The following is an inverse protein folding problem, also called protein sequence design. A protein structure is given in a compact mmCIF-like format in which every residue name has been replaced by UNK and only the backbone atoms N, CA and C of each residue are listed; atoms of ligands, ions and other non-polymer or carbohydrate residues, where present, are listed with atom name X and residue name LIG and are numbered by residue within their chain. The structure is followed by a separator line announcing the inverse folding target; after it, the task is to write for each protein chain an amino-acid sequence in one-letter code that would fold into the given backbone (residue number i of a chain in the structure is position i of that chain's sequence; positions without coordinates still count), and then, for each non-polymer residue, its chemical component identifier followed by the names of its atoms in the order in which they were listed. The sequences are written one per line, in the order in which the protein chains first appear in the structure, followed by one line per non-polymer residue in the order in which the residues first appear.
data_IF_825455845171
#
_entry.id   IF_825455845171
#
_cell.length_a   1.000
_cell.length_b   1.000
_cell.length_c   1.000
_cell.angle_alpha   90.00
_cell.angle_beta   90.00
_cell.angle_gamma   90.00
#
_symmetry.space_group_name_H-M   'P 1'
#
loop_
_entity.id
_entity.type
_entity.pdbx_description
1 polymer ?
#
# COMPACT_ATOMS: atom_id res chain seq x y z
N UNK A 1 27.47 -41.25 -49.02
CA UNK A 1 26.85 -42.20 -49.34
C UNK A 1 26.92 -43.71 -48.85
N UNK A 2 26.46 -44.32 -48.46
CA UNK A 2 25.12 -44.56 -48.56
C UNK A 2 24.36 -45.12 -47.03
N UNK A 3 23.55 -44.58 -45.53
CA UNK A 3 22.12 -45.21 -46.08
C UNK A 3 21.23 -45.97 -45.01
N UNK A 4 20.94 -45.95 -44.08
CA UNK A 4 19.47 -46.54 -43.22
C UNK A 4 19.44 -47.96 -42.42
N UNK A 5 18.95 -47.47 -41.44
CA UNK A 5 17.79 -47.94 -40.80
C UNK A 5 17.66 -49.42 -40.65
N UNK A 6 17.62 -49.88 -39.19
CA UNK A 6 16.43 -50.40 -38.79
C UNK A 6 16.17 -50.85 -36.97
N UNK A 7 14.86 -50.25 -36.68
CA UNK A 7 14.47 -50.04 -35.00
C UNK A 7 14.15 -51.59 -34.55
N UNK A 8 13.77 -51.21 -33.48
CA UNK A 8 12.68 -51.47 -32.56
C UNK A 8 12.39 -51.05 -31.15
N UNK A 9 11.67 -50.60 -30.60
CA UNK A 9 10.00 -50.78 -29.77
C UNK A 9 10.64 -49.71 -28.33
N UNK A 10 9.70 -49.72 -28.12
CA UNK A 10 9.22 -49.56 -26.69
C UNK A 10 7.96 -48.36 -26.66
N UNK A 11 7.10 -47.84 -27.46
CA UNK A 11 6.14 -46.97 -26.78
C UNK A 11 4.99 -47.79 -25.42
N UNK A 12 4.81 -47.48 -24.48
CA UNK A 12 3.97 -47.77 -23.64
C UNK A 12 2.43 -46.61 -24.05
N UNK A 13 1.88 -47.08 -24.95
CA UNK A 13 0.08 -46.70 -24.98
C UNK A 13 -0.36 -46.89 -23.82
N UNK A 14 -1.28 -46.11 -23.24
CA UNK A 14 -2.29 -45.87 -23.99
C UNK A 14 -3.82 -45.02 -22.46
N UNK A 15 -3.74 -44.17 -23.44
CA UNK A 15 -5.47 -43.97 -23.47
C UNK A 15 -5.55 -42.42 -23.32
N UNK A 16 -6.06 -41.69 -24.70
CA UNK A 16 -6.78 -42.14 -25.58
C UNK A 16 -8.07 -41.67 -25.69
N UNK A 17 -7.76 -40.75 -26.61
CA UNK A 17 -9.82 -39.68 -26.92
C UNK A 17 -9.77 -38.61 -27.05
N UNK A 18 -8.88 -38.64 -29.06
CA UNK A 18 -9.12 -37.07 -29.52
C UNK A 18 -10.20 -36.66 -29.84
N UNK A 19 -10.12 -35.28 -30.42
CA UNK A 19 -10.77 -35.22 -31.41
C UNK A 19 -12.41 -34.66 -31.89
N UNK A 20 -12.87 -33.35 -31.51
CA UNK A 20 -13.10 -32.77 -32.86
C UNK A 20 -13.56 -31.15 -32.60
N UNK A 21 -13.08 -30.45 -33.08
CA UNK A 21 -13.45 -28.68 -33.34
C UNK A 21 -14.98 -29.04 -33.83
N UNK A 22 -15.83 -28.34 -33.15
CA UNK A 22 -17.66 -28.62 -34.11
C UNK A 22 -17.99 -27.32 -33.17
N UNK A 23 -18.09 -26.34 -33.72
CA UNK A 23 -19.21 -24.98 -34.28
C UNK A 23 -20.03 -25.96 -34.01
N UNK A 24 -21.25 -25.30 -33.10
CA UNK A 24 -22.52 -25.59 -33.15
C UNK A 24 -23.58 -24.40 -32.42
N UNK A 25 -23.79 -23.44 -33.28
CA UNK A 25 -24.98 -22.91 -32.75
C UNK A 25 -26.25 -23.77 -32.68
N UNK A 26 -27.13 -23.52 -31.74
CA UNK A 26 -28.61 -23.98 -31.51
C UNK A 26 -28.90 -23.23 -30.55
N UNK A 27 -30.10 -22.11 -30.08
CA UNK A 27 -30.87 -21.49 -29.69
C UNK A 27 -31.79 -22.47 -29.21
N UNK A 28 -32.08 -22.05 -27.82
CA UNK A 28 -33.66 -21.62 -27.06
C UNK A 28 -33.18 -21.94 -25.44
N UNK A 29 -33.95 -20.54 -25.06
CA UNK A 29 -34.51 -19.98 -24.09
C UNK A 29 -33.92 -20.37 -22.48
N UNK A 30 -33.52 -19.31 -21.93
CA UNK A 30 -34.50 -18.74 -20.92
C UNK A 30 -33.05 -17.88 -20.09
N UNK A 31 -33.79 -17.08 -19.50
CA UNK A 31 -32.92 -16.31 -18.02
C UNK A 31 -31.82 -14.84 -18.71
N UNK A 32 -32.66 -14.24 -18.83
CA UNK A 32 -31.70 -12.76 -19.22
C UNK A 32 -31.68 -12.00 -17.94
N UNK A 33 -30.59 -11.86 -17.43
CA UNK A 33 -30.45 -10.92 -16.64
C UNK A 33 -28.65 -10.31 -16.33
N UNK A 34 -27.89 -11.26 -16.90
CA UNK A 34 -26.39 -10.40 -16.72
C UNK A 34 -25.20 -10.30 -17.69
N UNK A 35 -25.71 -9.70 -18.92
CA UNK A 35 -24.68 -8.56 -19.50
C UNK A 35 -24.60 -7.44 -19.98
N UNK A 36 -24.72 -6.75 -18.91
CA UNK A 36 -24.54 -5.29 -19.04
C UNK A 36 -23.50 -4.34 -18.37
N UNK A 37 -22.39 -5.60 -18.11
CA UNK A 37 -21.09 -4.87 -17.02
C UNK A 37 -20.58 -5.18 -18.56
N UNK A 38 -20.44 -4.82 -18.88
CA UNK A 38 -19.42 -3.75 -19.75
C UNK A 38 -18.15 -3.46 -19.20
N UNK A 39 -17.08 -4.42 -18.69
CA UNK A 39 -15.78 -3.86 -17.95
C UNK A 39 -14.67 -3.23 -19.27
N UNK A 40 -14.10 -2.16 -18.81
CA UNK A 40 -13.34 -1.27 -19.95
C UNK A 40 -11.70 -1.67 -19.89
N UNK A 41 -11.45 -2.89 -19.07
CA UNK A 41 -10.28 -3.18 -18.34
C UNK A 41 -9.52 -3.67 -19.67
N UNK A 42 -9.47 -3.89 -20.79
CA UNK A 42 -9.14 -4.15 -21.88
C UNK A 42 -8.80 -3.03 -22.70
N UNK A 43 -8.97 -2.00 -22.97
CA UNK A 43 -8.43 -1.16 -23.42
C UNK A 43 -6.95 -0.42 -22.83
N UNK A 44 -7.19 -0.36 -21.58
CA UNK A 44 -5.71 0.14 -20.93
C UNK A 44 -4.50 -0.90 -20.81
N UNK A 45 -4.97 -1.89 -21.16
CA UNK A 45 -3.48 -3.18 -21.36
C UNK A 45 -2.67 -2.73 -22.78
N UNK A 46 -3.77 -2.46 -23.48
CA UNK A 46 -2.79 -2.16 -24.98
C UNK A 46 -2.35 -0.80 -24.88
N UNK A 47 -2.52 -0.07 -24.48
CA UNK A 47 -2.27 1.50 -24.15
C UNK A 47 -1.17 1.46 -23.02
N UNK A 48 -0.92 0.80 -22.19
CA UNK A 48 0.51 0.31 -21.23
C UNK A 48 1.06 -0.44 -21.53
N UNK A 49 1.11 -1.24 -22.88
CA UNK A 49 2.05 -2.33 -23.22
C UNK A 49 3.36 -1.26 -24.04
N UNK A 50 2.79 -0.22 -24.25
CA UNK A 50 3.49 0.89 -25.45
C UNK A 50 4.09 1.69 -24.46
N UNK A 51 4.14 1.71 -23.28
CA UNK A 51 4.77 2.97 -22.27
C UNK A 51 6.02 2.46 -21.84
N UNK A 52 6.69 1.23 -22.31
CA UNK A 52 7.80 0.77 -22.31
C UNK A 52 8.75 0.59 -22.94
N UNK A 53 8.66 1.07 -24.36
CA UNK A 53 10.24 1.31 -24.89
C UNK A 53 10.60 2.68 -24.42
N UNK A 54 11.14 2.90 -22.99
CA UNK A 54 12.56 3.63 -23.03
C UNK A 54 13.75 3.51 -23.86
N UNK A 55 13.58 5.14 -24.83
CA UNK A 55 14.60 5.13 -25.52
C UNK A 55 15.45 5.52 -24.98
N UNK A 56 16.67 4.91 -25.01
CA UNK A 56 18.55 5.16 -24.50
C UNK A 56 19.19 6.52 -24.75
N UNK A 57 18.52 7.47 -24.31
CA UNK A 57 18.88 8.76 -24.23
C UNK A 57 19.99 8.98 -22.95
N UNK A 58 20.94 8.93 -23.07
CA UNK A 58 22.10 9.56 -21.75
C UNK A 58 21.55 10.63 -21.54
N UNK A 59 20.90 11.49 -20.56
CA UNK A 59 20.48 12.71 -20.22
C UNK A 59 20.60 12.93 -18.72
N UNK A 60 21.27 14.24 -18.67
CA UNK A 60 21.89 14.95 -17.26
C UNK A 60 20.78 15.51 -16.78
N UNK A 61 20.45 15.24 -15.44
CA UNK A 61 20.33 15.76 -14.51
C UNK A 61 19.27 17.34 -14.66
N UNK A 62 20.22 17.95 -14.81
CA UNK A 62 20.17 19.49 -14.63
C UNK A 62 18.86 20.30 -15.11
N UNK A 63 18.20 20.31 -16.46
CA UNK A 63 17.76 21.13 -17.29
C UNK A 63 16.55 20.49 -17.19
N UNK A 64 16.79 18.75 -16.94
CA UNK A 64 15.24 18.40 -17.29
C UNK A 64 15.04 17.90 -16.08
N UNK A 65 15.09 17.97 -15.10
CA UNK A 65 14.26 17.95 -13.78
C UNK A 65 13.01 18.67 -13.50
N UNK A 66 13.87 19.78 -13.58
CA UNK A 66 12.95 21.04 -13.29
C UNK A 66 11.48 20.81 -14.02
N UNK A 67 11.83 20.60 -15.94
CA UNK A 67 10.71 20.24 -16.63
C UNK A 67 9.85 19.16 -16.34
N UNK A 68 10.61 17.78 -15.67
CA UNK A 68 9.62 17.17 -15.43
C UNK A 68 9.16 17.23 -14.83
N UNK A 69 9.22 18.14 -12.93
CA UNK A 69 8.69 18.67 -12.20
C UNK A 69 7.49 19.73 -12.56
N UNK A 70 8.24 20.71 -13.23
CA UNK A 70 6.60 21.25 -13.63
C UNK A 70 6.10 20.98 -14.35
N UNK A 71 6.02 19.60 -15.21
CA UNK A 71 4.85 19.20 -16.19
C UNK A 71 4.21 18.65 -14.83
N UNK A 72 4.69 17.89 -13.86
CA UNK A 72 3.93 16.42 -12.51
C UNK A 72 3.24 18.27 -11.33
N UNK A 73 3.32 19.24 -11.80
CA UNK A 73 3.36 20.44 -10.82
C UNK A 73 1.73 20.10 -10.13
N UNK A 74 0.51 19.64 -10.75
CA UNK A 74 -0.92 19.34 -9.50
C UNK A 74 -0.31 18.03 -8.70
N UNK A 75 0.69 17.06 -8.84
CA UNK A 75 0.81 15.87 -8.42
C UNK A 75 1.88 16.64 -6.80
N UNK A 76 2.45 17.46 -6.93
CA UNK A 76 3.40 17.89 -6.26
C UNK A 76 2.28 18.92 -5.14
N UNK A 77 1.20 19.23 -5.73
CA UNK A 77 0.56 20.40 -5.42
C UNK A 77 -0.17 19.35 -4.42
N UNK A 78 -0.62 18.26 -4.85
CA UNK A 78 -1.78 17.28 -3.98
C UNK A 78 -0.86 16.51 -2.89
N UNK A 79 0.81 16.48 -3.27
CA UNK A 79 1.46 15.91 -2.32
C UNK A 79 1.51 16.93 -0.90
N UNK A 80 1.48 18.45 -1.27
CA UNK A 80 1.57 19.49 -0.46
C UNK A 80 0.31 19.47 0.82
N UNK A 81 -1.02 19.83 -0.35
CA UNK A 81 -2.46 19.32 0.45
C UNK A 81 -2.61 18.52 1.55
N UNK A 82 -2.03 16.98 1.15
CA UNK A 82 -1.93 16.10 1.72
C UNK A 82 -1.08 16.06 2.99
N UNK A 83 -0.22 16.72 2.75
CA UNK A 83 0.66 16.90 3.95
C UNK A 83 0.29 18.02 4.52
N UNK A 84 -0.59 19.07 4.71
CA UNK A 84 -1.25 20.42 5.12
C UNK A 84 -2.47 19.61 6.08
N UNK A 85 -2.85 18.72 5.81
CA UNK A 85 -4.09 17.79 5.94
C UNK A 85 -3.18 17.20 6.88
N UNK A 86 -2.38 16.50 6.97
CA UNK A 86 -1.74 15.90 8.20
C UNK A 86 -1.85 16.34 9.69
N UNK A 87 -0.91 17.35 9.21
CA UNK A 87 -0.69 18.49 9.84
C UNK A 87 -1.81 18.84 10.68
N UNK A 88 -3.01 19.01 10.02
CA UNK A 88 -3.73 19.61 10.49
C UNK A 88 -5.13 18.31 11.70
N UNK A 89 -4.68 17.30 11.38
CA UNK A 89 -5.28 16.21 11.87
C UNK A 89 -4.48 15.70 13.53
N UNK A 90 -3.02 16.26 12.76
CA UNK A 90 -2.48 16.10 14.21
C UNK A 90 -2.98 17.00 15.35
N UNK A 91 -3.09 18.18 15.26
CA UNK A 91 -3.58 19.17 15.72
C UNK A 91 -4.74 19.16 16.71
N UNK A 92 -6.06 18.80 15.91
CA UNK A 92 -7.26 18.01 16.17
C UNK A 92 -7.22 17.54 17.18
N UNK A 93 -8.44 17.76 18.49
CA UNK A 93 -8.61 16.75 19.07
C UNK A 93 -9.85 15.45 18.68
N UNK A 94 -9.26 14.22 19.53
CA UNK A 94 -9.93 12.97 18.47
C UNK A 94 -11.28 13.04 19.41
N UNK A 95 -12.20 12.66 18.78
CA UNK A 95 -13.75 12.15 19.25
C UNK A 95 -13.14 11.52 20.98
N UNK A 96 -13.94 11.95 21.61
CA UNK A 96 -14.09 11.26 23.11
C UNK A 96 -15.13 10.40 23.63
N UNK A 97 -14.58 9.15 23.22
CA UNK A 97 -15.49 8.21 23.62
C UNK A 97 -15.83 7.60 25.03
N UNK A 98 -17.03 7.41 24.86
CA UNK A 98 -17.51 7.27 26.67
C UNK A 98 -16.65 6.20 27.67
N UNK A 99 -15.89 6.31 28.85
CA UNK A 99 -15.42 5.43 28.84
C UNK A 99 -16.05 5.51 30.62
N UNK A 100 -17.19 4.09 30.80
CA UNK A 100 -17.47 3.91 32.42
C UNK A 100 -16.19 2.71 32.84
N UNK A 101 -16.55 3.15 34.22
CA UNK A 101 -15.86 2.49 34.88
C UNK A 101 -15.64 0.92 35.23
N UNK A 102 -16.66 0.15 34.81
CA UNK A 102 -16.79 -1.16 34.75
C UNK A 102 -15.68 -1.76 33.81
N UNK A 103 -15.61 -0.89 32.42
CA UNK A 103 -14.62 -1.07 31.41
C UNK A 103 -13.47 -0.62 31.71
N UNK A 104 -12.91 0.12 32.78
CA UNK A 104 -11.47 0.28 33.34
C UNK A 104 -10.35 -0.56 33.52
N UNK A 105 -10.94 -1.85 34.17
CA UNK A 105 -10.27 -2.62 34.26
C UNK A 105 -9.08 -3.02 32.92
N UNK A 106 -9.72 -2.77 31.87
CA UNK A 106 -9.27 -3.67 30.66
C UNK A 106 -8.32 -2.77 29.63
N UNK A 107 -7.67 -1.46 31.02
CA UNK A 107 -7.60 -0.09 30.00
C UNK A 107 -6.21 0.14 31.25
N UNK A 108 -5.82 -0.98 32.44
CA UNK A 108 -5.21 -0.59 33.28
C UNK A 108 -3.53 -0.88 32.69
N UNK A 109 -3.43 -1.46 32.05
CA UNK A 109 -1.95 -1.83 31.59
C UNK A 109 -0.96 -1.04 32.23
N UNK A 110 0.33 -1.68 32.73
CA UNK A 110 1.40 -0.32 32.60
C UNK A 110 1.96 0.38 31.68
N UNK A 111 1.76 1.70 32.13
CA UNK A 111 2.56 2.72 30.82
C UNK A 111 3.82 2.44 30.57
N UNK A 112 4.50 1.99 29.45
CA UNK A 112 5.69 1.52 29.06
C UNK A 112 5.80 2.80 27.92
N UNK A 113 7.33 3.10 28.16
CA UNK A 113 7.70 3.97 27.06
C UNK A 113 7.52 3.51 25.41
N UNK A 114 7.19 4.25 24.29
CA UNK A 114 7.41 3.61 23.14
C UNK A 114 8.46 2.70 22.83
N UNK A 115 7.92 1.55 22.73
CA UNK A 115 9.38 0.45 21.94
C UNK A 115 9.75 0.92 20.82
N UNK A 116 9.13 1.27 19.58
CA UNK A 116 9.53 1.67 18.94
C UNK A 116 9.18 3.52 18.35
N UNK A 117 10.28 4.12 18.39
CA UNK A 117 10.12 5.72 18.90
C UNK A 117 9.71 6.36 17.39
N UNK A 118 8.42 7.18 17.14
CA UNK A 118 7.70 7.43 15.74
C UNK A 118 8.54 7.58 14.75
N UNK A 119 9.49 8.39 15.43
CA UNK A 119 10.74 9.13 13.95
C UNK A 119 11.53 7.71 12.98
N UNK A 120 11.29 6.41 13.84
CA UNK A 120 11.90 4.93 13.14
C UNK A 120 11.06 4.58 11.74
N UNK A 121 9.97 4.54 11.43
CA UNK A 121 9.13 4.46 10.54
C UNK A 121 9.18 5.29 9.61
N UNK A 122 9.02 6.83 9.45
CA UNK A 122 9.61 7.32 8.28
C UNK A 122 11.02 7.31 7.90
N UNK A 123 11.72 6.74 9.17
CA UNK A 123 13.24 6.54 8.35
C UNK A 123 13.42 5.42 7.41
N UNK A 124 12.77 4.00 7.71
CA UNK A 124 12.69 3.05 7.19
C UNK A 124 12.02 2.92 6.10
N UNK A 125 10.78 3.55 5.76
CA UNK A 125 9.61 3.62 5.32
C UNK A 125 9.54 4.49 4.13
N UNK A 126 10.59 5.39 3.73
CA UNK A 126 11.06 6.53 2.70
C UNK A 126 12.41 6.58 2.48
N UNK A 127 13.48 6.61 3.44
CA UNK A 127 14.99 6.42 3.24
C UNK A 127 15.15 5.38 2.50
N UNK A 128 14.68 4.08 3.01
CA UNK A 128 15.42 2.84 2.33
C UNK A 128 14.79 2.39 1.32
N UNK A 129 13.56 2.88 1.38
CA UNK A 129 13.10 3.01 -0.58
C UNK A 129 14.07 3.77 -1.48
N UNK A 130 14.07 5.20 -0.93
CA UNK A 130 14.79 6.34 -1.69
C UNK A 130 16.10 5.60 -1.96
N UNK A 131 16.90 4.77 -1.07
CA UNK A 131 18.02 4.28 -1.42
C UNK A 131 18.19 3.06 -2.35
N UNK A 132 16.85 2.46 -2.92
CA UNK A 132 17.02 1.40 -3.53
C UNK A 132 16.84 2.25 -4.87
N UNK A 133 15.95 2.91 -4.98
CA UNK A 133 15.56 4.05 -6.32
C UNK A 133 16.52 4.52 -6.77
N UNK A 134 17.31 4.93 -5.87
CA UNK A 134 18.84 5.79 -6.10
C UNK A 134 19.75 4.58 -6.35
N UNK A 135 19.93 3.51 -6.47
CA UNK A 135 20.37 2.40 -6.52
C UNK A 135 20.29 1.72 -8.52
N UNK A 136 18.99 1.96 -8.13
CA UNK A 136 18.78 1.59 -9.61
C UNK A 136 18.65 2.37 -10.49
N UNK A 137 18.28 4.07 -10.36
CA UNK A 137 18.71 5.39 -11.57
C UNK A 137 20.40 5.49 -11.31
N UNK A 138 21.11 5.13 -10.47
CA UNK A 138 22.44 4.79 -11.20
C UNK A 138 22.89 4.23 -11.99
N UNK A 139 22.31 2.84 -11.93
CA UNK A 139 22.83 1.73 -13.07
C UNK A 139 21.70 2.09 -14.06
N UNK A 140 20.47 2.56 -14.26
CA UNK A 140 20.01 2.44 -15.47
C UNK A 140 20.45 4.40 -16.21
N UNK A 141 20.26 4.91 -15.54
CA UNK A 141 20.41 6.40 -15.69
C UNK A 141 19.12 7.34 -16.05
N UNK A 142 18.16 6.40 -15.35
CA UNK A 142 16.67 6.86 -16.02
C UNK A 142 15.85 8.01 -14.75
N UNK A 143 15.61 9.09 -15.34
CA UNK A 143 15.08 9.85 -14.47
C UNK A 143 13.94 10.26 -14.55
N UNK A 144 12.89 9.92 -15.29
CA UNK A 144 11.49 9.43 -14.81
C UNK A 144 11.11 8.68 -14.22
N UNK A 145 11.85 7.11 -14.70
CA UNK A 145 11.58 6.21 -13.85
C UNK A 145 11.91 6.92 -12.21
N UNK A 146 12.67 7.39 -11.54
CA UNK A 146 13.20 7.92 -10.28
C UNK A 146 12.26 8.86 -9.68
N UNK A 147 11.45 9.83 -10.69
CA UNK A 147 10.57 11.06 -9.97
C UNK A 147 9.34 10.05 -10.03
N UNK A 148 9.23 9.16 -10.73
CA UNK A 148 7.39 8.69 -10.96
C UNK A 148 7.71 7.86 -9.66
N UNK A 149 8.76 6.97 -9.04
CA UNK A 149 8.63 6.15 -8.09
C UNK A 149 9.03 7.11 -7.05
N UNK A 150 9.61 8.53 -6.88
CA UNK A 150 9.92 8.90 -5.55
C UNK A 150 7.80 9.50 -5.26
N UNK A 151 7.51 9.95 -6.50
CA UNK A 151 6.06 10.62 -6.67
C UNK A 151 5.27 9.32 -5.70
N UNK A 152 5.22 8.11 -6.31
CA UNK A 152 4.38 7.33 -6.12
C UNK A 152 4.69 6.66 -4.39
N UNK A 153 5.84 6.83 -4.11
CA UNK A 153 6.02 6.54 -2.53
C UNK A 153 6.22 7.21 -1.81
N UNK A 154 6.20 9.13 -2.06
CA UNK A 154 5.05 10.01 -1.01
C UNK A 154 3.92 9.96 -1.17
N UNK A 155 3.16 9.46 -2.30
CA UNK A 155 1.82 9.14 -2.57
C UNK A 155 0.90 8.21 -1.84
N UNK A 156 1.63 7.05 -1.60
CA UNK A 156 1.48 5.91 -0.72
C UNK A 156 1.29 6.22 0.75
N UNK A 157 2.33 6.63 1.07
CA UNK A 157 2.89 6.72 2.09
C UNK A 157 2.12 8.09 3.11
N UNK A 158 1.60 9.36 2.10
CA UNK A 158 1.00 10.39 2.57
C UNK A 158 -0.80 10.08 2.48
N UNK A 159 -0.98 9.27 1.74
CA UNK A 159 -2.43 8.71 1.69
C UNK A 159 -2.72 8.29 2.66
N UNK A 160 -2.11 7.17 3.21
CA UNK A 160 -2.29 6.23 4.32
C UNK A 160 -2.14 6.73 5.66
N UNK A 161 -0.75 7.79 5.75
CA UNK A 161 -1.16 8.63 6.89
C UNK A 161 -2.70 9.52 7.26
N UNK A 162 -2.74 9.92 6.38
CA UNK A 162 -4.29 10.76 6.27
C UNK A 162 -5.41 10.21 6.78
N UNK A 163 -4.98 8.70 5.89
CA UNK A 163 -6.53 7.84 6.34
C UNK A 163 -6.63 7.16 7.84
N UNK A 164 -5.44 6.69 7.82
CA UNK A 164 -4.45 6.60 9.72
C UNK A 164 -5.07 7.21 10.75
N UNK A 165 -4.88 8.48 10.77
CA UNK A 165 -5.40 10.07 11.52
C UNK A 165 -6.27 10.30 11.96
N UNK A 166 -6.65 10.26 10.19
CA UNK A 166 -8.75 10.76 10.42
C UNK A 166 -9.25 9.70 10.96
N UNK A 167 -8.83 8.30 10.90
CA UNK A 167 -9.59 7.26 11.33
C UNK A 167 -9.42 7.13 12.80
N UNK A 168 -8.20 7.19 13.78
CA UNK A 168 -7.87 7.61 14.86
C UNK A 168 -8.56 8.75 15.65
N UNK A 169 -8.97 9.70 15.03
CA UNK A 169 -9.33 10.94 15.37
C UNK A 169 -11.13 10.68 15.28
N UNK A 170 -11.13 10.53 14.40
CA UNK A 170 -12.88 9.89 14.34
C UNK A 170 -13.59 8.36 15.21
N UNK A 171 -12.72 7.79 16.01
CA UNK A 171 -12.73 6.31 16.46
C UNK A 171 -12.82 6.56 18.01
N UNK A 172 -11.75 7.62 18.33
CA UNK A 172 -11.20 8.26 19.49
C UNK A 172 -11.40 7.01 20.59
N UNK A 173 -11.09 5.57 20.27
CA UNK A 173 -10.34 4.38 20.68
C UNK A 173 -9.54 4.37 21.92
N UNK A 174 -9.67 4.42 23.33
CA UNK A 174 -9.04 4.11 24.82
C UNK A 174 -7.37 3.16 24.34
N UNK A 175 -6.84 3.78 24.67
CA UNK A 175 -5.25 2.39 24.54
C UNK A 175 -5.92 1.38 26.00
N UNK A 176 -4.74 0.52 25.95
CA UNK A 176 -5.15 -0.56 26.85
C UNK A 176 -4.33 0.38 28.11
N UNK A 177 -3.25 0.99 27.21
CA UNK A 177 -2.66 2.11 29.30
C UNK A 177 -3.41 3.29 29.59
N UNK A 178 -4.38 3.45 28.71
CA UNK A 178 -5.25 4.78 29.20
C UNK A 178 -5.39 5.31 30.65
N UNK A 179 -5.43 3.92 31.28
CA UNK A 179 -5.78 4.54 32.97
C UNK A 179 -4.48 5.59 33.53
N UNK A 180 -3.33 4.75 33.32
CA UNK A 180 -2.35 5.54 33.91
C UNK A 180 -1.92 7.18 33.03
N UNK A 181 -2.15 7.35 31.83
CA UNK A 181 -2.69 8.41 31.55
C UNK A 181 -3.46 9.48 31.65
N UNK A 182 -4.24 9.25 31.90
CA UNK A 182 -5.71 10.15 32.71
C UNK A 182 -5.61 10.26 34.23
N UNK A 183 -5.19 9.35 34.96
CA UNK A 183 -5.03 8.91 36.28
C UNK A 183 -3.35 8.78 36.91
N UNK A 184 -2.23 9.75 36.67
CA UNK A 184 -0.83 9.70 36.84
C UNK A 184 -1.09 9.22 38.49
N UNK A 185 -1.45 9.09 39.20
CA UNK A 185 -1.60 9.33 40.85
C UNK A 185 -2.47 8.47 40.83
N UNK A 186 -3.64 7.42 40.23
CA UNK A 186 -3.92 6.32 40.40
C UNK A 186 -5.43 6.39 41.01
N UNK A 187 -5.47 7.37 41.14
CA UNK A 187 -7.17 7.69 41.42
C UNK A 187 -7.70 7.90 40.72
N UNK A 188 -9.17 6.84 40.58
CA UNK A 188 -9.92 7.39 39.23
C UNK A 188 -10.97 8.02 40.03
N UNK A 189 -11.73 8.46 38.75
CA UNK A 189 -12.29 10.11 39.18
C UNK A 189 -13.57 9.91 38.00
N UNK A 190 -14.73 9.69 38.25
CA UNK A 190 -15.91 9.39 37.25
C UNK A 190 -17.16 10.76 37.64
N UNK A 191 -17.87 11.33 36.67
CA UNK A 191 -18.71 12.24 36.81
C UNK A 191 -19.81 11.63 37.15
N UNK A 192 -21.35 11.94 37.50
CA UNK A 192 -22.28 11.73 37.91
C UNK A 192 -22.76 10.90 37.26
N UNK A 193 -22.51 10.51 35.62
CA UNK A 193 -23.08 10.09 34.84
C UNK A 193 -22.62 8.53 34.07
N UNK A 194 -21.36 8.47 35.31
CA UNK A 194 -20.25 7.62 35.01
C UNK A 194 -19.15 7.83 34.06
N UNK A 195 -18.78 8.61 33.83
CA UNK A 195 -17.89 9.37 32.64
C UNK A 195 -16.56 9.42 33.29
N UNK A 196 -15.32 9.08 32.65
CA UNK A 196 -14.05 9.10 32.88
C UNK A 196 -14.04 10.95 33.25
N UNK A 197 -13.09 11.62 33.92
CA UNK A 197 -12.92 12.58 34.56
C UNK A 197 -11.13 12.62 34.96
N UNK A 198 -10.58 13.08 33.71
CA UNK A 198 -9.25 13.07 33.95
C UNK A 198 -8.09 13.92 33.75
N UNK A 199 -7.83 13.82 34.74
CA UNK A 199 -6.55 15.18 35.61
C UNK A 199 -5.14 14.89 35.21
N UNK A 200 -4.51 13.97 34.46
CA UNK A 200 -3.29 14.02 33.74
C UNK A 200 -2.88 15.02 32.92
N UNK A 201 -1.76 14.88 32.58
CA UNK A 201 -1.47 15.30 30.68
C UNK A 201 -2.51 15.50 30.15
N UNK A 202 -2.72 16.90 29.66
CA UNK A 202 -3.67 16.89 28.14
C UNK A 202 -3.26 16.03 26.59
N UNK A 203 -1.83 16.55 26.53
CA UNK A 203 -1.44 16.01 25.67
C UNK A 203 -1.37 14.02 25.58
N UNK A 204 -0.96 13.54 26.61
CA UNK A 204 -0.72 12.24 26.80
C UNK A 204 -2.02 11.64 26.74
N UNK A 205 -3.00 12.29 27.62
CA UNK A 205 -4.52 11.83 27.68
C UNK A 205 -5.31 11.83 25.94
N UNK A 206 -5.01 12.88 25.26
CA UNK A 206 -5.15 12.84 23.90
C UNK A 206 -4.50 12.01 23.05
N UNK A 207 -3.12 11.41 23.40
CA UNK A 207 -2.25 10.21 22.78
C UNK A 207 -3.37 8.55 22.98
N UNK A 208 -3.64 8.79 24.41
CA UNK A 208 -4.65 7.66 24.85
C UNK A 208 -5.65 7.17 24.19
N UNK A 209 -6.03 8.29 23.70
CA UNK A 209 -7.41 8.34 22.71
C UNK A 209 -7.04 7.69 21.15
N UNK A 210 -5.84 7.85 20.71
CA UNK A 210 -5.52 7.48 19.64
C UNK A 210 -5.09 6.04 19.31
N UNK A 211 -5.55 5.09 19.74
CA UNK A 211 -5.26 3.61 19.78
C UNK A 211 -5.29 3.42 17.89
N UNK A 212 -6.80 3.25 17.60
CA UNK A 212 -6.51 2.14 16.35
C UNK A 212 -6.76 3.33 15.10
N UNK A 213 -6.32 2.73 14.09
CA UNK A 213 -5.36 1.51 13.36
C UNK A 213 -3.87 2.10 13.94
N UNK A 214 -2.70 1.07 14.13
CA UNK A 214 -1.60 1.39 14.17
C UNK A 214 -1.29 2.25 13.53
N UNK A 215 -0.34 3.63 13.52
CA UNK A 215 0.41 4.38 12.70
C UNK A 215 1.52 3.90 12.56
N UNK A 216 2.33 3.16 13.36
CA UNK A 216 3.45 2.75 12.64
C UNK A 216 3.28 1.36 11.60
N UNK A 217 2.30 0.33 11.90
CA UNK A 217 1.83 -0.73 11.03
C UNK A 217 1.44 0.12 9.84
N UNK A 218 0.50 0.78 9.92
CA UNK A 218 0.10 1.35 8.63
C UNK A 218 0.94 2.46 7.58
N UNK A 219 2.34 3.07 8.16
CA UNK A 219 3.36 3.67 7.19
C UNK A 219 4.03 2.90 7.44
N UNK A 220 4.73 1.37 7.65
CA UNK A 220 5.74 1.04 7.44
C UNK A 220 5.10 -0.20 5.87
N UNK A 221 3.77 -0.37 6.40
CA UNK A 221 3.09 -1.35 5.32
C UNK A 221 2.66 -0.54 3.77
N UNK A 222 2.83 0.89 4.03
CA UNK A 222 2.56 1.42 2.88
C UNK A 222 3.90 2.03 2.49
N UNK A 223 4.99 2.38 2.44
CA UNK A 223 6.54 2.57 2.22
C UNK A 223 6.77 1.21 1.74
N UNK A 224 6.88 0.15 2.64
CA UNK A 224 7.88 -1.05 2.61
C UNK A 224 6.86 -1.61 1.09
N UNK A 225 5.55 -1.82 0.87
CA UNK A 225 4.76 -2.48 0.40
C UNK A 225 4.93 -1.76 -1.20
N UNK A 226 4.43 -0.59 -1.02
CA UNK A 226 5.46 0.27 -2.46
C UNK A 226 6.41 -0.35 -2.93
N UNK A 227 7.68 -0.49 -2.07
CA UNK A 227 9.32 -0.67 -2.43
C UNK A 227 8.78 -2.39 -2.89
N UNK A 228 8.02 -3.08 -2.20
CA UNK A 228 8.04 -5.01 -2.65
C UNK A 228 7.34 -4.81 -3.79
N UNK A 229 6.09 -3.76 -4.24
CA UNK A 229 5.54 -4.04 -5.17
C UNK A 229 6.38 -3.47 -6.78
N UNK A 230 7.09 -2.40 -6.38
CA UNK A 230 8.59 -1.80 -7.35
C UNK A 230 9.40 -2.77 -7.88
N UNK A 231 9.67 -3.91 -6.82
CA UNK A 231 11.12 -4.25 -7.28
C UNK A 231 10.31 -5.90 -7.69
N UNK A 232 9.00 -6.29 -7.26
CA UNK A 232 8.17 -6.98 -8.38
C UNK A 232 8.16 -7.19 -9.90
N UNK A 233 8.00 -5.58 -9.73
CA UNK A 233 7.59 -5.15 -11.45
C UNK A 233 9.07 -5.15 -11.99
N UNK A 234 10.27 -4.78 -11.37
CA UNK A 234 11.48 -4.36 -11.84
C UNK A 234 12.24 -6.09 -12.32
N UNK A 235 11.63 -6.93 -11.75
CA UNK A 235 12.29 -8.26 -11.74
C UNK A 235 11.61 -9.52 -12.62
N UNK A 236 10.36 -8.94 -13.03
CA UNK A 236 9.29 -9.56 -13.68
C UNK A 236 8.91 -10.99 -13.07
N UNK A 237 8.28 -10.43 -11.86
CA UNK A 237 7.31 -11.93 -10.99
C UNK A 237 6.78 -12.31 -11.42
N UNK A 238 6.02 -11.80 -11.91
CA UNK A 238 4.51 -12.23 -12.49
C UNK A 238 4.19 -11.80 -14.06
N UNK A 239 5.76 -11.79 -14.92
CA UNK A 239 5.55 -12.32 -16.12
C UNK A 239 5.27 -13.28 -16.47
N UNK A 240 4.31 -14.23 -17.26
CA UNK A 240 3.79 -15.53 -17.76
C UNK A 240 5.25 -15.33 -18.74
N UNK A 241 6.12 -16.14 -19.50
CA UNK A 241 6.74 -16.16 -20.19
C UNK A 241 5.59 -16.86 -21.56
N UNK A 242 5.36 -16.73 -22.68
CA UNK A 242 4.86 -17.32 -23.61
C UNK A 242 5.36 -18.85 -23.92
N UNK A 243 5.17 -20.07 -23.21
CA UNK A 243 5.96 -20.99 -23.99
C UNK A 243 4.85 -21.53 -25.03
N UNK A 244 5.50 -21.01 -26.13
CA UNK A 244 5.68 -21.33 -27.49
C UNK A 244 6.79 -21.94 -27.97
N UNK A 245 7.15 -23.40 -27.48
CA UNK A 245 7.82 -24.16 -27.72
C UNK A 245 6.85 -24.77 -28.75
N UNK A 246 6.72 -24.52 -29.42
CA UNK A 246 6.30 -25.40 -31.08
C UNK A 246 7.22 -26.22 -31.25
N UNK A 247 7.35 -28.15 -30.72
CA UNK A 247 7.82 -28.92 -31.41
C UNK A 247 6.86 -29.18 -32.42
#
# INVERSE_FOLDING_TARGET
MPWQDFGSTSCFDNFGGSFWSQRKNTSAGTGDWFSQLHFPLIEFENHQSEMWESQPGTHTVRSHGVRVATTHMHDWLILLVLRLILIVLNVIHPFYRFVGKDMMSDFKYPLKSSTVPPWAVPIYAIIMPLIVFLLFYLRRRDVYDLHHTILGLLFSVLITAVLTDAIKDAVGRPRPDFFWRCFPDGKDAYDQWGNVVCHGDKSVIRQGHKSFPSGHTSWAFAGLGFLSLYLAGKIKAFDVLPTSISC
#
